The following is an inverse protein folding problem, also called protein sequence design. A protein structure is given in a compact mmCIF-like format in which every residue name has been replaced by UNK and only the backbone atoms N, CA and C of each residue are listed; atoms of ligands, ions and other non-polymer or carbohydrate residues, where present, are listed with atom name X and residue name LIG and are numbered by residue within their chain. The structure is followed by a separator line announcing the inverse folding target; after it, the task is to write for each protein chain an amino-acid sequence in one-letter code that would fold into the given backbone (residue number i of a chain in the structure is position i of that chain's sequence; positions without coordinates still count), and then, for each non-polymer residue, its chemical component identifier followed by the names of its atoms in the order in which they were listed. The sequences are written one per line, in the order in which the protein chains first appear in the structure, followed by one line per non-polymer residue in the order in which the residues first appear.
data_IF_037564475187
#
_entry.id   IF_037564475187
#
_cell.length_a   1.000
_cell.length_b   1.000
_cell.length_c   1.000
_cell.angle_alpha   90.00
_cell.angle_beta   90.00
_cell.angle_gamma   90.00
#
_symmetry.space_group_name_H-M   'P 1'
#
loop_
_entity.id
_entity.type
_entity.pdbx_description
1 polymer ?
#
# COMPACT_ATOMS: atom_id res chain seq x y z
N UNK A 1 -37.75 -0.98 -35.81
CA UNK A 1 -37.79 0.56 -34.67
C UNK A 1 -37.85 -0.58 -33.50
N UNK A 2 -38.56 -1.31 -32.97
CA UNK A 2 -38.16 -2.40 -32.04
C UNK A 2 -37.04 -3.37 -31.49
N UNK A 3 -36.49 -3.36 -32.10
CA UNK A 3 -35.07 -3.96 -32.09
C UNK A 3 -33.86 -2.68 -31.21
N UNK A 4 -34.00 -1.28 -31.73
CA UNK A 4 -32.91 -0.60 -31.18
C UNK A 4 -33.19 -0.08 -29.80
N UNK A 5 -34.70 -0.46 -29.72
CA UNK A 5 -35.34 0.10 -27.84
C UNK A 5 -34.59 -1.07 -26.91
N UNK A 6 -34.53 -2.40 -27.47
CA UNK A 6 -34.72 -3.50 -26.94
C UNK A 6 -32.76 -3.56 -26.25
N UNK A 7 -32.11 -3.28 -27.67
CA UNK A 7 -30.70 -2.95 -27.39
C UNK A 7 -30.08 -2.04 -26.12
N UNK A 8 -30.54 -0.56 -26.55
CA UNK A 8 -30.11 0.58 -25.72
C UNK A 8 -30.63 0.35 -23.84
N UNK A 9 -31.85 -0.67 -23.86
CA UNK A 9 -32.43 -1.18 -22.34
C UNK A 9 -31.54 -2.07 -21.45
N UNK A 10 -30.86 -2.94 -22.38
CA UNK A 10 -30.24 -4.27 -22.05
C UNK A 10 -28.31 -3.05 -21.54
N UNK A 11 -28.14 -2.33 -22.60
CA UNK A 11 -27.06 -1.55 -21.94
C UNK A 11 -27.27 -0.68 -20.79
N UNK A 12 -28.43 -0.03 -20.58
CA UNK A 12 -28.57 0.56 -19.14
C UNK A 12 -28.81 -0.37 -18.19
N UNK A 13 -29.18 -1.75 -18.03
CA UNK A 13 -29.42 -2.31 -17.62
C UNK A 13 -28.15 -2.96 -16.59
N UNK A 14 -27.16 -3.09 -18.25
CA UNK A 14 -25.70 -3.22 -17.72
C UNK A 14 -25.06 -2.68 -16.69
N UNK A 15 -25.24 -1.22 -17.49
CA UNK A 15 -24.66 0.28 -16.35
C UNK A 15 -25.10 0.01 -15.12
N UNK A 16 -26.61 -0.41 -14.46
CA UNK A 16 -26.93 -0.18 -13.28
C UNK A 16 -26.01 -1.20 -12.43
N UNK A 17 -26.11 -2.80 -12.95
CA UNK A 17 -25.52 -3.69 -12.23
C UNK A 17 -24.32 -3.61 -11.86
N UNK A 18 -23.62 -3.03 -13.19
CA UNK A 18 -22.00 -2.32 -12.80
C UNK A 18 -22.11 -1.56 -11.79
N UNK A 19 -22.79 -0.44 -11.83
CA UNK A 19 -22.71 0.64 -10.66
C UNK A 19 -23.16 -0.34 -9.30
N UNK A 20 -24.10 -0.62 -9.09
CA UNK A 20 -24.46 -1.68 -7.92
C UNK A 20 -23.30 -2.20 -7.54
N UNK A 21 -22.97 -3.35 -8.60
CA UNK A 21 -21.38 -4.31 -8.41
C UNK A 21 -20.38 -3.44 -7.61
N UNK A 22 -20.44 -2.52 -8.08
CA UNK A 22 -18.90 -1.40 -7.22
C UNK A 22 -19.30 -0.70 -6.45
N UNK A 23 -20.44 -0.32 -5.72
CA UNK A 23 -21.47 0.15 -4.57
C UNK A 23 -20.80 -1.24 -3.38
N UNK A 24 -21.10 -2.46 -3.92
CA UNK A 24 -20.69 -3.39 -2.55
C UNK A 24 -19.32 -3.45 -2.29
N UNK A 25 -17.82 -3.11 -2.88
CA UNK A 25 -16.77 -3.27 -3.20
C UNK A 25 -16.30 -2.35 -1.83
N UNK A 26 -16.12 -3.21 -0.38
CA UNK A 26 -15.60 -2.57 0.70
C UNK A 26 -14.54 -1.58 0.40
N UNK A 27 -14.60 -0.68 1.23
CA UNK A 27 -13.13 0.51 0.56
C UNK A 27 -12.51 -0.05 2.36
N UNK A 28 -11.79 -0.72 1.52
CA UNK A 28 -10.45 -1.34 2.37
C UNK A 28 -8.96 0.15 2.87
N UNK A 29 -8.77 0.23 3.69
CA UNK A 29 -8.02 1.51 4.45
C UNK A 29 -6.94 1.15 3.77
N UNK A 30 -6.36 1.47 2.70
CA UNK A 30 -4.83 1.26 2.75
C UNK A 30 -3.96 1.56 3.14
N UNK A 31 -3.45 0.94 4.17
CA UNK A 31 -2.17 1.04 5.45
C UNK A 31 -0.92 1.18 4.46
N UNK A 32 -0.22 2.33 4.22
CA UNK A 32 0.73 3.03 3.48
C UNK A 32 1.81 2.03 4.54
N UNK A 33 2.59 1.36 4.04
CA UNK A 33 3.50 0.21 4.08
C UNK A 33 4.82 1.22 3.23
N UNK A 34 5.57 1.47 4.18
CA UNK A 34 7.47 1.65 3.56
C UNK A 34 7.77 0.83 3.42
N UNK A 35 8.82 0.25 2.16
CA UNK A 35 9.81 -1.14 1.66
C UNK A 35 10.78 -0.35 1.62
N UNK A 36 11.37 -0.53 2.82
CA UNK A 36 12.86 -0.82 2.86
C UNK A 36 13.90 -1.66 2.38
N UNK A 37 14.54 -1.57 1.34
CA UNK A 37 15.58 -2.42 0.81
C UNK A 37 17.01 -1.84 0.38
N UNK A 38 17.29 -0.83 1.37
CA UNK A 38 18.60 0.01 1.04
C UNK A 38 18.86 0.22 2.05
N UNK A 39 20.48 0.49 2.20
CA UNK A 39 20.91 1.49 3.63
C UNK A 39 20.34 2.59 3.62
N UNK A 40 20.83 3.22 4.94
CA UNK A 40 20.42 4.43 5.24
C UNK A 40 21.47 5.28 5.85
N UNK A 41 21.80 6.37 4.66
CA UNK A 41 22.66 6.38 4.04
C UNK A 41 22.85 8.32 4.52
N UNK A 42 21.72 8.52 5.19
CA UNK A 42 21.14 9.94 6.02
C UNK A 42 20.36 9.77 7.10
N UNK A 43 20.77 10.82 7.75
CA UNK A 43 19.99 11.16 9.07
C UNK A 43 18.08 11.21 8.77
N UNK A 44 17.52 9.91 9.23
CA UNK A 44 15.66 10.00 8.67
C UNK A 44 15.45 9.62 9.99
N UNK A 45 14.08 10.16 10.50
CA UNK A 45 12.91 9.35 11.17
C UNK A 45 11.88 9.21 10.47
N UNK A 46 11.71 7.95 10.97
CA UNK A 46 10.64 7.09 10.40
C UNK A 46 9.38 7.24 11.23
N UNK A 47 7.82 7.24 10.48
CA UNK A 47 6.43 7.36 11.65
C UNK A 47 5.65 6.37 9.98
N UNK A 48 4.90 5.62 11.04
CA UNK A 48 3.88 4.40 10.45
C UNK A 48 4.40 3.02 10.31
N UNK A 49 4.12 2.61 9.36
CA UNK A 49 4.32 1.23 9.11
C UNK A 49 5.52 0.67 8.29
N UNK A 50 6.46 0.24 8.32
CA UNK A 50 8.21 0.05 7.40
C UNK A 50 8.54 -1.52 7.69
N UNK A 51 8.62 -2.34 6.27
CA UNK A 51 8.91 -3.37 5.98
C UNK A 51 10.18 -3.25 5.12
N UNK A 52 11.05 -3.75 6.51
CA UNK A 52 12.48 -4.16 5.88
C UNK A 52 12.76 -5.75 4.98
N UNK A 53 13.22 -5.61 4.08
CA UNK A 53 13.23 -6.95 3.51
C UNK A 53 14.31 -7.89 3.60
N UNK A 54 15.34 -6.95 3.81
CA UNK A 54 16.61 -7.85 3.87
C UNK A 54 17.78 -6.96 4.70
N UNK A 55 19.13 -7.81 5.15
CA UNK A 55 19.68 -6.83 5.86
C UNK A 55 20.10 -5.47 5.31
N UNK A 56 20.31 -4.17 6.08
CA UNK A 56 20.44 -3.00 5.58
C UNK A 56 21.54 -2.40 6.49
N UNK A 57 22.63 -1.81 5.84
CA UNK A 57 23.05 -0.88 6.81
C UNK A 57 22.82 0.25 7.55
N UNK A 58 22.91 0.65 8.53
CA UNK A 58 23.25 2.16 9.14
C UNK A 58 24.55 2.97 8.22
N UNK A 59 24.79 3.93 7.88
CA UNK A 59 26.17 4.26 7.77
C UNK A 59 26.86 4.94 8.82
N UNK A 60 27.82 4.67 8.95
CA UNK A 60 28.90 5.46 9.89
C UNK A 60 28.04 7.23 10.41
N UNK A 61 27.35 7.58 11.77
CA UNK A 61 27.72 8.80 11.55
C UNK A 61 26.06 9.38 11.43
N UNK A 62 25.35 8.08 11.03
CA UNK A 62 23.67 8.90 10.59
C UNK A 62 22.61 7.72 11.55
N UNK A 63 21.86 8.96 11.59
CA UNK A 63 20.59 8.58 12.98
C UNK A 63 19.43 7.70 12.25
N UNK A 64 18.93 7.15 12.64
CA UNK A 64 17.83 6.63 12.62
C UNK A 64 16.89 7.07 13.59
N UNK A 65 15.58 7.49 13.56
CA UNK A 65 14.80 7.87 14.79
C UNK A 65 13.44 7.51 14.51
N UNK A 66 12.80 6.05 15.56
CA UNK A 66 11.88 5.33 15.48
C UNK A 66 11.08 6.59 16.12
N UNK A 67 9.72 6.94 15.38
CA UNK A 67 8.48 7.78 16.25
C UNK A 67 7.57 6.85 16.60
N UNK A 68 6.89 7.35 18.31
CA UNK A 68 6.31 6.75 19.11
C UNK A 68 5.04 5.73 17.97
N UNK A 69 5.13 4.66 17.78
CA UNK A 69 3.30 3.92 17.11
C UNK A 69 3.96 3.44 15.69
N UNK A 70 5.36 3.80 15.41
CA UNK A 70 5.96 3.31 14.08
C UNK A 70 6.38 1.42 14.61
N UNK A 71 5.61 1.06 13.56
CA UNK A 71 5.89 -0.63 13.09
C UNK A 71 6.60 -1.32 12.49
N UNK A 72 7.82 -1.76 12.71
CA UNK A 72 8.77 -2.51 11.35
C UNK A 72 8.58 -3.79 11.75
N UNK A 73 7.85 -4.13 10.50
CA UNK A 73 8.31 -5.54 10.20
C UNK A 73 9.69 -6.32 9.34
N UNK A 74 10.39 -6.90 10.06
CA UNK A 74 11.15 -7.95 9.19
C UNK A 74 10.86 -9.22 8.44
N UNK A 75 10.77 -9.23 7.47
CA UNK A 75 11.10 -10.53 6.53
C UNK A 75 12.37 -11.40 6.81
N UNK A 76 11.90 -12.85 6.97
CA UNK A 76 13.18 -13.62 7.47
C UNK A 76 14.21 -13.60 6.37
N UNK A 77 15.42 -13.38 7.52
CA UNK A 77 16.75 -12.93 7.61
C UNK A 77 16.75 -11.40 7.55
N UNK A 78 15.96 -10.60 7.80
CA UNK A 78 16.19 -9.29 7.50
C UNK A 78 16.48 -8.20 8.97
N UNK A 79 17.39 -7.32 8.90
CA UNK A 79 17.73 -6.80 10.24
C UNK A 79 18.35 -5.42 9.80
N UNK A 80 18.62 -4.91 10.48
CA UNK A 80 19.50 -3.08 11.20
C UNK A 80 21.01 -3.84 11.23
N UNK A 81 21.87 -3.25 10.78
CA UNK A 81 23.39 -3.33 11.19
C UNK A 81 23.56 -2.17 11.58
N UNK A 82 24.96 -1.84 12.06
CA UNK A 82 25.68 -0.64 11.73
C UNK A 82 26.99 -0.69 12.18
#
# INVERSE_FOLDING_TARGET
MLTFSKFLTRLFSFVVIISLLFALIPVQPVRAETVVSTNITQNTTWSGTYRVTRAISLNPGVRLVIQPGTVINFDAGAGIEC
#
